data_IF_580232145902
#
_entry.id   IF_580232145902
#
_cell.length_a   1.000
_cell.length_b   1.000
_cell.length_c   1.000
_cell.angle_alpha   90.00
_cell.angle_beta   90.00
_cell.angle_gamma   90.00
#
_symmetry.space_group_name_H-M   'P 1'
#
loop_
_entity.id
_entity.type
_entity.pdbx_description
1 polymer ?
#
# COMPACT_ATOMS: atom_id res chain seq x y z
N UNK A 1 3.45 24.80 14.12
CA UNK A 1 2.42 24.08 13.83
C UNK A 1 1.32 23.94 13.15
N UNK A 2 1.19 23.64 11.80
CA UNK A 2 0.69 23.43 10.57
C UNK A 2 -0.63 23.39 10.60
N UNK A 3 -1.67 23.42 12.13
CA UNK A 3 -3.32 23.68 11.86
C UNK A 3 -4.10 22.74 11.50
N UNK A 4 -3.03 21.56 10.88
CA UNK A 4 -4.30 20.29 10.37
C UNK A 4 -4.53 19.44 11.44
N UNK A 5 -6.15 19.73 11.92
CA UNK A 5 -6.50 18.93 13.43
C UNK A 5 -6.74 17.62 12.64
N UNK A 6 -7.38 17.30 11.30
CA UNK A 6 -7.75 15.83 10.86
C UNK A 6 -6.37 14.72 10.23
N UNK A 7 -5.02 15.35 10.42
CA UNK A 7 -3.92 14.86 9.65
C UNK A 7 -2.91 14.07 10.50
N UNK A 8 -2.94 13.63 11.25
CA UNK A 8 -1.75 12.28 12.06
C UNK A 8 -0.26 12.12 11.18
N UNK A 9 0.61 13.22 11.43
CA UNK A 9 1.85 12.56 10.82
C UNK A 9 2.72 11.61 11.49
N UNK A 10 2.89 10.56 11.12
CA UNK A 10 3.93 9.50 11.82
C UNK A 10 5.56 9.39 11.32
N UNK A 11 6.25 9.62 11.87
CA UNK A 11 7.60 9.64 11.09
C UNK A 11 8.61 8.28 11.87
N UNK A 12 8.12 7.34 11.08
CA UNK A 12 8.72 5.76 11.39
C UNK A 12 9.24 4.87 9.91
N UNK A 13 9.80 3.93 10.17
CA UNK A 13 9.85 3.09 9.17
C UNK A 13 9.09 2.16 9.12
N UNK A 14 7.89 2.32 7.72
CA UNK A 14 6.98 1.65 7.28
C UNK A 14 6.87 0.61 7.82
N UNK A 15 8.06 -0.74 7.92
CA UNK A 15 7.82 -2.19 8.36
C UNK A 15 7.97 -2.03 9.72
N UNK A 16 8.54 -1.39 10.36
CA UNK A 16 8.28 -1.07 11.48
C UNK A 16 7.11 -0.82 12.65
N UNK A 17 6.57 0.16 11.61
CA UNK A 17 4.75 0.49 11.73
C UNK A 17 3.62 -0.25 11.78
N UNK A 18 3.58 -1.03 10.37
CA UNK A 18 2.87 -2.21 10.15
C UNK A 18 2.40 -3.11 11.59
N UNK A 19 3.22 -3.78 12.10
CA UNK A 19 3.14 -4.73 13.29
C UNK A 19 2.36 -4.13 14.38
N UNK A 20 2.84 -2.79 14.42
CA UNK A 20 2.20 -1.74 15.47
C UNK A 20 1.37 -0.78 15.46
N UNK A 21 0.53 -0.45 13.97
CA UNK A 21 -1.09 0.05 13.58
C UNK A 21 -2.02 -0.41 14.11
N UNK A 22 -2.91 0.00 15.10
CA UNK A 22 -4.49 -0.93 15.53
C UNK A 22 -5.27 -0.08 14.98
N UNK A 23 -4.90 0.61 14.14
CA UNK A 23 -6.03 1.55 13.24
C UNK A 23 -6.29 1.03 11.87
N UNK A 24 -7.27 0.99 11.44
CA UNK A 24 -8.15 0.35 10.13
C UNK A 24 -8.26 1.49 9.39
N UNK A 25 -8.18 0.93 8.01
CA UNK A 25 -8.34 2.30 7.04
C UNK A 25 -9.30 2.11 6.09
N UNK A 26 -10.31 2.89 5.13
CA UNK A 26 -10.66 2.22 3.92
C UNK A 26 -10.19 2.43 2.98
N UNK A 27 -8.90 3.08 2.91
CA UNK A 27 -7.93 3.47 2.04
C UNK A 27 -6.28 3.67 2.68
N UNK A 28 -5.14 2.60 1.73
CA UNK A 28 -4.37 2.80 2.16
C UNK A 28 -3.40 3.16 0.39
N UNK A 29 -2.70 3.69 0.70
CA UNK A 29 -1.94 4.47 -0.72
C UNK A 29 -0.15 3.48 -0.40
N UNK A 30 0.31 3.08 -0.93
CA UNK A 30 1.87 3.03 -1.33
C UNK A 30 2.43 3.41 -2.30
N UNK A 31 3.75 4.87 -2.15
CA UNK A 31 4.42 4.79 -3.40
C UNK A 31 5.98 4.67 -2.73
N UNK A 32 6.27 3.14 -2.54
CA UNK A 32 7.53 2.79 -2.14
C UNK A 32 8.65 3.44 -3.23
N UNK A 33 9.94 4.00 -2.93
CA UNK A 33 10.51 3.70 -4.15
C UNK A 33 11.18 2.75 -5.11
N UNK A 34 11.14 2.79 -6.31
CA UNK A 34 11.20 2.00 -7.38
C UNK A 34 12.59 1.03 -7.00
N UNK A 35 13.26 1.09 -6.57
CA UNK A 35 14.85 0.39 -6.06
C UNK A 35 14.60 -0.32 -4.77
N UNK A 36 13.72 0.05 -3.92
CA UNK A 36 12.93 -0.95 -2.96
C UNK A 36 13.08 -1.88 -3.01
N UNK A 37 14.27 -2.96 -1.83
CA UNK A 37 14.23 -4.58 -2.26
C UNK A 37 12.89 -5.01 -2.06
N UNK A 38 12.59 -6.20 -2.29
CA UNK A 38 11.51 -6.88 -2.10
C UNK A 38 9.96 -6.42 -1.89
N UNK A 39 9.77 -5.15 -3.22
CA UNK A 39 8.44 -4.74 -3.59
C UNK A 39 7.23 -5.29 -3.58
N UNK A 40 7.78 -6.50 -4.58
CA UNK A 40 6.84 -7.60 -4.66
C UNK A 40 6.30 -7.87 -3.86
N UNK A 41 7.08 -8.19 -2.02
CA UNK A 41 6.20 -8.23 -1.10
C UNK A 41 5.46 -7.43 -0.26
N UNK A 42 5.22 -6.07 -0.98
CA UNK A 42 4.53 -4.85 -0.14
C UNK A 42 3.28 -5.50 -0.23
N UNK A 43 2.38 -5.66 -1.28
CA UNK A 43 1.03 -6.22 -0.95
C UNK A 43 0.79 -7.23 0.10
N UNK A 44 0.80 -8.19 0.36
CA UNK A 44 1.42 -9.15 1.50
C UNK A 44 1.31 -8.90 2.82
N UNK A 45 2.24 -8.25 3.04
CA UNK A 45 2.54 -7.10 4.23
C UNK A 45 1.69 -6.10 4.55
N UNK A 46 0.83 -5.51 3.70
CA UNK A 46 0.06 -4.23 3.74
C UNK A 46 -1.41 -5.21 3.65
N UNK A 47 -1.52 -5.98 3.42
CA UNK A 47 -2.85 -6.44 3.25
C UNK A 47 -2.96 -7.44 4.66
N UNK A 48 -1.77 -8.33 4.92
CA UNK A 48 -1.47 -9.22 6.30
C UNK A 48 -1.37 -8.32 7.57
N UNK A 49 -1.12 -7.04 7.04
CA UNK A 49 -1.04 -5.91 8.76
C UNK A 49 -2.54 -6.31 8.78
N UNK A 50 -3.39 -6.16 8.81
CA UNK A 50 -4.89 -6.13 9.47
C UNK A 50 -5.19 -4.85 9.69
N UNK A 51 -4.74 -3.63 8.83
CA UNK A 51 -5.02 -2.30 8.67
C UNK A 51 -5.93 -2.18 8.01
N UNK A 52 -6.35 -2.88 7.01
CA UNK A 52 -7.34 -2.41 6.25
C UNK A 52 -8.98 -3.18 6.77
N UNK A 53 -10.02 -1.95 6.83
CA UNK A 53 -11.28 -2.86 6.75
C UNK A 53 -11.95 -4.22 5.68
N UNK A 54 -12.37 -4.98 6.20
CA UNK A 54 -12.77 -6.01 4.86
C UNK A 54 -13.72 -5.21 3.70
N UNK A 55 -13.07 -5.59 2.24
CA UNK A 55 -13.97 -5.17 1.07
C UNK A 55 -13.05 -3.50 1.08
N UNK A 56 -12.12 -3.08 1.58
CA UNK A 56 -11.71 -1.83 1.51
C UNK A 56 -10.03 -1.93 0.95
N UNK A 57 -9.64 -0.97 0.15
CA UNK A 57 -8.42 -0.93 -0.81
C UNK A 57 -7.13 -0.74 -0.69
N UNK A 58 -6.06 -1.78 -0.95
CA UNK A 58 -4.75 -1.19 -1.16
C UNK A 58 -4.03 -0.39 -2.61
N UNK A 59 -3.74 0.11 -2.56
CA UNK A 59 -3.57 1.12 -4.10
C UNK A 59 -1.85 1.29 -4.17
N UNK A 60 -0.88 0.49 -4.93
CA UNK A 60 0.01 0.39 -4.76
C UNK A 60 0.91 1.12 -6.20
N UNK A 61 1.46 2.20 -6.46
CA UNK A 61 2.43 2.15 -7.31
C UNK A 61 3.32 1.42 -7.38
N UNK A 62 4.12 1.51 -8.57
CA UNK A 62 5.19 0.48 -9.17
C UNK A 62 5.53 0.67 -10.52
N UNK A 63 6.69 0.14 -11.36
CA UNK A 63 7.49 0.09 -12.71
C UNK A 63 6.37 -1.08 -13.30
N UNK A 64 6.87 -0.87 -14.64
CA UNK A 64 6.92 -1.81 -15.65
C UNK A 64 7.50 -2.90 -15.27
N UNK A 65 8.75 -2.97 -14.31
CA UNK A 65 9.14 -4.20 -14.21
C UNK A 65 8.31 -5.19 -13.13
N UNK A 66 7.19 -4.90 -12.47
CA UNK A 66 6.38 -5.83 -11.81
C UNK A 66 4.84 -6.34 -12.18
N UNK A 67 4.76 -7.02 -11.51
CA UNK A 67 2.76 -7.77 -12.46
C UNK A 67 2.52 -7.96 -11.08
N UNK A 68 1.41 -7.67 -10.58
CA UNK A 68 0.52 -8.71 -9.11
C UNK A 68 -0.76 -9.12 -9.52
N UNK A 69 -1.11 -9.40 -10.89
CA UNK A 69 -1.96 -10.04 -11.65
C UNK A 69 -2.39 -10.93 -11.39
N UNK A 70 -1.44 -12.13 -10.92
CA UNK A 70 -1.45 -13.35 -10.32
C UNK A 70 -2.01 -12.97 -8.69
N UNK A 71 -1.92 -12.02 -7.87
CA UNK A 71 -2.05 -12.37 -6.28
C UNK A 71 -3.51 -12.20 -6.30
N UNK A 72 -3.94 -13.06 -5.21
CA UNK A 72 -5.30 -13.85 -4.66
C UNK A 72 -6.20 -12.48 -4.62
N UNK A 73 -6.10 -11.49 -3.81
CA UNK A 73 -6.45 -9.77 -3.86
C UNK A 73 -6.45 -8.75 -4.81
N UNK A 74 -5.52 -9.48 -6.09
CA UNK A 74 -5.57 -8.44 -6.86
C UNK A 74 -7.23 -7.77 -7.70
N UNK A 75 -7.15 -6.92 -7.77
CA UNK A 75 -9.09 -6.19 -8.34
C UNK A 75 -8.53 -5.84 -9.70
N UNK A 76 -7.78 -4.69 -10.35
CA UNK A 76 -7.21 -4.12 -11.12
C UNK A 76 -6.01 -3.19 -11.08
N UNK A 77 -5.52 -2.93 -12.35
CA UNK A 77 -4.38 -2.27 -12.24
C UNK A 77 -5.31 -0.99 -13.29
N UNK A 78 -3.96 -0.16 -13.12
CA UNK A 78 -3.74 1.38 -14.07
C UNK A 78 -2.53 1.39 -14.39
N UNK A 79 -2.57 1.40 -15.83
CA UNK A 79 -1.15 1.83 -16.55
C UNK A 79 -1.16 3.19 -17.11
N UNK A 80 0.15 3.94 -16.97
CA UNK A 80 0.34 5.13 -16.99
C UNK A 80 1.97 4.98 -17.65
N UNK A 81 2.00 4.56 -19.00
CA UNK A 81 2.92 4.44 -19.16
C UNK A 81 4.50 3.59 -18.69
N UNK A 82 5.38 3.83 -17.71
CA UNK A 82 5.88 3.49 -16.88
C UNK A 82 5.59 3.24 -15.34
N UNK A 83 4.41 3.99 -15.07
CA UNK A 83 4.02 3.88 -13.85
C UNK A 83 2.45 3.44 -14.15
N UNK A 84 2.83 2.04 -13.14
CA UNK A 84 1.57 1.27 -13.05
C UNK A 84 0.91 1.04 -10.79
N UNK A 85 -0.28 1.72 -11.42
CA UNK A 85 -1.31 1.08 -10.26
C UNK A 85 -2.29 -0.02 -10.06
N UNK A 86 -1.58 -0.31 -8.90
CA UNK A 86 -1.93 -2.14 -8.95
C UNK A 86 -2.98 -2.03 -7.44
N UNK A 87 -4.55 -2.04 -7.60
CA UNK A 87 -5.31 -1.72 -6.74
C UNK A 87 -5.94 -3.71 -5.99
N UNK A 88 -6.27 -3.54 -4.95
CA UNK A 88 -6.11 -5.07 -3.89
C UNK A 88 -7.44 -4.43 -3.19
N UNK A 89 -7.88 -5.86 -2.75
CA UNK A 89 -9.23 -6.24 -1.84
C UNK A 89 -8.98 -6.73 -0.98
N UNK A 90 -9.24 -5.97 0.88
CA UNK A 90 -8.89 -6.91 1.70
C UNK A 90 -9.80 -7.63 2.79
#
# INVERSE_FOLDING_TARGET
RLGLANVTAVHSNVFDFLPICKEKFDIVFADPPYALEGLDTIPDKVLGAGILHPGCWFILEHGDEYSFTAHPNFVKERNYGRVHFSIFEA
#
